data_IF_646859378327
#
_entry.id   IF_646859378327
#
_cell.length_a   1.000
_cell.length_b   1.000
_cell.length_c   1.000
_cell.angle_alpha   90.00
_cell.angle_beta   90.00
_cell.angle_gamma   90.00
#
_symmetry.space_group_name_H-M   'P 1'
#
loop_
_entity.id
_entity.type
_entity.pdbx_description
1 polymer ?
#
# COMPACT_ATOMS: atom_id res chain seq x y z
N UNK A 1 16.10 -12.24 -20.58
CA UNK A 1 16.85 -12.82 -19.44
C UNK A 1 17.96 -13.48 -19.05
N UNK A 2 17.82 -15.12 -19.62
CA UNK A 2 18.15 -15.77 -19.02
C UNK A 2 20.05 -15.72 -19.37
N UNK A 3 20.28 -14.89 -20.87
CA UNK A 3 21.52 -15.07 -21.21
C UNK A 3 22.01 -13.80 -20.21
N UNK A 4 21.34 -13.04 -19.38
CA UNK A 4 22.18 -11.80 -18.89
C UNK A 4 22.33 -12.38 -17.36
N UNK A 5 21.11 -13.24 -16.69
CA UNK A 5 21.39 -13.58 -15.77
C UNK A 5 21.40 -15.14 -15.59
N UNK A 6 22.58 -15.87 -16.01
CA UNK A 6 22.48 -17.16 -16.10
C UNK A 6 22.24 -17.97 -14.78
N UNK A 7 21.69 -18.93 -14.88
CA UNK A 7 21.94 -19.70 -13.51
C UNK A 7 20.58 -19.16 -12.36
N UNK A 8 20.39 -17.65 -12.17
CA UNK A 8 19.50 -17.01 -11.69
C UNK A 8 17.76 -17.50 -11.60
N UNK A 9 16.83 -17.88 -10.51
CA UNK A 9 15.66 -18.27 -10.93
C UNK A 9 15.25 -17.07 -10.91
N UNK A 10 14.46 -16.77 -11.02
CA UNK A 10 13.53 -15.34 -10.76
C UNK A 10 12.74 -15.80 -9.63
N UNK A 11 12.24 -15.54 -8.32
CA UNK A 11 11.10 -15.40 -7.37
C UNK A 11 11.26 -14.48 -6.57
N UNK A 12 9.47 -13.93 -6.34
CA UNK A 12 9.22 -13.02 -5.39
C UNK A 12 9.78 -13.65 -3.65
N UNK A 13 9.66 -15.10 -3.81
CA UNK A 13 9.98 -15.27 -2.51
C UNK A 13 11.56 -15.21 -1.75
N UNK A 14 12.12 -15.67 -2.79
CA UNK A 14 13.57 -15.06 -3.28
C UNK A 14 14.27 -13.70 -3.08
N UNK A 15 13.53 -12.99 -3.71
CA UNK A 15 13.68 -11.65 -3.61
C UNK A 15 13.44 -11.38 -2.31
N UNK A 16 12.67 -11.30 -1.22
CA UNK A 16 12.18 -10.94 -0.58
C UNK A 16 13.02 -11.39 0.90
N UNK A 17 13.70 -12.57 0.70
CA UNK A 17 14.48 -13.42 1.52
C UNK A 17 15.98 -12.33 1.17
N UNK A 18 16.05 -12.07 0.02
CA UNK A 18 17.53 -11.55 -0.18
C UNK A 18 17.22 -9.42 -0.18
N UNK A 19 15.89 -9.46 0.13
CA UNK A 19 15.56 -7.52 0.72
C UNK A 19 15.76 -8.09 2.57
N UNK A 20 15.26 -9.26 3.17
CA UNK A 20 15.39 -9.28 4.34
C UNK A 20 16.86 -9.53 5.46
N UNK A 21 17.36 -9.93 3.96
CA UNK A 21 19.37 -10.12 4.09
C UNK A 21 20.33 -8.83 4.11
N UNK A 22 19.73 -8.19 2.94
CA UNK A 22 20.69 -6.48 2.60
C UNK A 22 20.03 -5.79 3.65
N UNK A 23 19.06 -5.87 4.41
CA UNK A 23 18.46 -4.50 5.45
C UNK A 23 18.82 -5.09 6.61
N UNK A 24 19.28 -6.58 7.09
CA UNK A 24 19.36 -6.89 8.47
C UNK A 24 18.40 -6.94 8.98
N UNK A 25 17.08 -7.30 8.27
CA UNK A 25 15.92 -7.61 9.05
C UNK A 25 15.45 -9.41 9.54
N UNK A 26 15.44 -9.50 10.67
CA UNK A 26 15.69 -10.86 11.55
C UNK A 26 13.53 -11.26 10.93
N UNK A 27 13.71 -12.36 11.46
CA UNK A 27 12.76 -13.17 11.08
C UNK A 27 11.64 -12.52 12.46
N UNK A 28 12.01 -12.23 14.04
CA UNK A 28 10.87 -11.01 14.34
C UNK A 28 10.70 -10.06 14.26
N UNK A 29 11.78 -9.18 13.31
CA UNK A 29 11.27 -7.97 12.82
C UNK A 29 10.23 -7.88 11.90
N UNK A 30 10.10 -9.28 11.02
CA UNK A 30 9.00 -9.62 9.84
C UNK A 30 7.91 -9.88 10.64
N UNK A 31 7.84 -10.56 11.41
CA UNK A 31 6.16 -11.30 12.39
C UNK A 31 6.17 -10.08 12.70
N UNK A 32 7.00 -9.04 13.82
CA UNK A 32 5.90 -8.44 14.33
C UNK A 32 5.90 -7.29 13.45
N UNK A 33 6.10 -6.68 12.44
CA UNK A 33 5.55 -5.87 11.19
C UNK A 33 4.27 -6.65 11.26
N UNK A 34 4.17 -7.83 10.56
CA UNK A 34 2.87 -8.88 10.24
C UNK A 34 1.78 -8.49 11.50
N UNK A 35 2.21 -8.72 12.54
CA UNK A 35 1.08 -8.35 14.03
C UNK A 35 0.53 -7.17 13.82
N UNK A 36 1.06 -6.20 13.69
CA UNK A 36 1.15 -4.43 13.50
C UNK A 36 -0.05 -4.44 12.39
N UNK A 37 0.26 -4.97 11.62
CA UNK A 37 -0.73 -4.85 10.22
C UNK A 37 -2.25 -5.42 10.39
N UNK A 38 -1.87 -6.33 11.37
CA UNK A 38 -3.43 -7.38 11.73
C UNK A 38 -3.72 -6.10 12.64
N UNK A 39 -3.28 -5.69 13.64
CA UNK A 39 -3.66 -4.87 14.62
C UNK A 39 -4.18 -3.35 14.35
N UNK A 40 -3.41 -3.06 12.88
CA UNK A 40 -4.14 -1.74 12.44
C UNK A 40 -5.30 -1.84 12.03
N UNK A 41 -5.28 -2.79 11.16
CA UNK A 41 -6.14 -2.62 10.55
C UNK A 41 -7.81 -3.60 11.27
N UNK A 42 -7.55 -4.64 12.31
CA UNK A 42 -8.93 -4.73 13.18
C UNK A 42 -9.31 -3.16 13.81
N UNK A 43 -8.51 -2.90 14.30
CA UNK A 43 -8.69 -1.27 15.14
C UNK A 43 -9.33 -0.23 13.78
N UNK A 44 -8.86 -0.49 12.47
CA UNK A 44 -9.66 0.71 11.61
C UNK A 44 -10.97 -0.19 11.19
N UNK A 45 -11.38 -1.23 11.20
CA UNK A 45 -12.69 -1.67 11.20
C UNK A 45 -13.47 -1.70 12.05
N UNK A 46 -13.01 -2.05 13.38
CA UNK A 46 -13.94 -1.87 14.77
C UNK A 46 -14.15 -0.31 15.02
N UNK A 47 -13.05 0.76 14.66
CA UNK A 47 -13.31 2.03 14.18
C UNK A 47 -13.93 2.63 12.83
N UNK A 48 -14.46 2.05 12.11
CA UNK A 48 -15.61 1.71 11.43
C UNK A 48 -15.01 3.12 10.26
N UNK A 49 -13.67 2.97 9.80
CA UNK A 49 -12.66 3.74 8.81
C UNK A 49 -12.87 3.35 7.47
N UNK A 50 -13.21 1.99 7.28
CA UNK A 50 -13.36 1.46 6.26
C UNK A 50 -14.84 1.88 5.55
N UNK A 51 -16.01 2.00 6.04
CA UNK A 51 -16.85 1.75 5.91
C UNK A 51 -17.73 2.89 4.68
N UNK A 52 -16.71 4.34 4.52
CA UNK A 52 -17.27 4.89 3.36
C UNK A 52 -15.95 4.80 1.73
N UNK A 53 -15.43 3.34 2.24
CA UNK A 53 -14.40 2.80 0.72
C UNK A 53 -15.09 1.56 0.25
N UNK A 54 -15.47 0.95 1.30
CA UNK A 54 -15.75 -0.40 1.01
C UNK A 54 -17.57 -0.41 0.42
N UNK A 55 -17.47 -1.09 -0.96
CA UNK A 55 -19.03 -1.41 -1.47
C UNK A 55 -19.83 -2.32 -0.92
N UNK A 56 -20.45 -1.96 -0.06
CA UNK A 56 -21.15 -4.10 0.00
C UNK A 56 -21.66 -4.61 -1.24
N UNK A 57 -21.03 -5.87 -1.20
CA UNK A 57 -21.43 -6.79 -2.78
C UNK A 57 -22.22 -7.97 -2.04
N UNK A 58 -23.38 -8.70 -2.66
CA UNK A 58 -23.71 -9.71 -2.62
C UNK A 58 -22.50 -10.82 -3.00
N UNK A 59 -22.76 -11.65 -1.97
CA UNK A 59 -21.08 -12.90 -1.87
C UNK A 59 -21.86 -14.14 -1.63
N UNK A 60 -21.26 -14.98 -1.21
CA UNK A 60 -21.27 -16.03 -0.77
C UNK A 60 -20.53 -16.41 0.74
N UNK A 61 -20.88 -16.91 1.62
CA UNK A 61 -19.67 -16.81 2.74
C UNK A 61 -19.36 -18.45 2.39
N UNK A 62 -18.37 -19.04 3.52
CA UNK A 62 -17.28 -20.14 3.32
C UNK A 62 -18.47 -21.57 3.68
N UNK A 63 -19.82 -21.41 3.82
CA UNK A 63 -20.75 -22.48 3.70
C UNK A 63 -21.60 -22.01 2.63
N UNK A 64 -21.46 -21.47 1.53
CA UNK A 64 -22.09 -21.14 0.24
C UNK A 64 -23.51 -20.34 0.78
N UNK A 65 -23.90 -20.15 1.86
CA UNK A 65 -25.22 -19.44 1.88
C UNK A 65 -24.53 -17.42 1.36
N UNK A 66 -25.90 -17.50 0.52
CA UNK A 66 -25.96 -15.70 -0.15
C UNK A 66 -25.74 -14.89 1.39
N UNK A 67 -24.71 -13.74 1.57
CA UNK A 67 -24.95 -12.62 2.29
C UNK A 67 -23.82 -11.89 1.78
N UNK A 68 -24.00 -10.29 2.31
CA UNK A 68 -23.57 -9.14 2.23
C UNK A 68 -22.17 -9.15 2.66
N UNK A 69 -21.26 -9.35 1.78
CA UNK A 69 -19.59 -9.08 2.35
C UNK A 69 -19.69 -7.66 2.16
N UNK A 70 -18.78 -7.03 3.72
CA UNK A 70 -19.18 -5.87 3.96
C UNK A 70 -17.66 -5.36 4.23
N UNK A 71 -17.03 -6.78 5.23
CA UNK A 71 -15.82 -6.18 5.59
C UNK A 71 -14.68 -7.21 4.96
N UNK A 72 -13.58 -7.00 5.16
CA UNK A 72 -12.38 -7.83 4.22
C UNK A 72 -12.32 -8.71 5.26
N UNK A 73 -12.37 -10.05 4.89
CA UNK A 73 -12.24 -11.36 5.64
C UNK A 73 -10.68 -11.47 5.87
N UNK A 74 -9.67 -10.81 5.59
CA UNK A 74 -8.17 -11.45 5.99
C UNK A 74 -7.64 -11.59 7.22
N UNK A 75 -8.59 -10.60 7.95
CA UNK A 75 -8.33 -9.90 9.01
C UNK A 75 -7.82 -10.72 10.07
N UNK A 76 -6.90 -10.99 10.96
CA UNK A 76 -6.65 -11.93 11.66
C UNK A 76 -7.00 -11.34 13.34
N UNK A 77 -8.27 -11.20 13.52
CA UNK A 77 -8.35 -10.48 14.97
C UNK A 77 -7.92 -11.10 16.04
N UNK A 78 -7.08 -12.41 16.29
CA UNK A 78 -7.07 -13.08 17.42
C UNK A 78 -5.14 -13.53 17.03
N UNK A 79 -4.70 -12.52 16.15
CA UNK A 79 -3.21 -12.73 15.65
C UNK A 79 -2.39 -12.15 17.07
N UNK A 80 -1.70 -13.13 17.03
CA UNK A 80 -0.28 -12.87 18.46
C UNK A 80 1.35 -13.24 17.85
N UNK A 81 2.25 -12.75 18.21
CA UNK A 81 3.59 -12.99 17.80
C UNK A 81 3.54 -14.17 18.21
N UNK A 82 3.63 -15.04 19.15
CA UNK A 82 3.85 -16.44 19.22
C UNK A 82 2.63 -17.47 17.66
N UNK A 83 1.73 -16.97 17.65
CA UNK A 83 1.26 -17.71 16.34
C UNK A 83 1.96 -17.64 14.56
N UNK A 84 2.57 -16.10 15.15
CA UNK A 84 3.31 -15.82 13.50
C UNK A 84 4.89 -16.81 13.93
N UNK A 85 5.20 -16.69 14.94
CA UNK A 85 6.75 -17.69 15.14
C UNK A 85 6.67 -18.74 15.34
N UNK A 86 5.84 -19.57 15.36
CA UNK A 86 5.22 -21.22 15.02
C UNK A 86 5.10 -21.28 13.48
N UNK A 87 4.91 -20.67 12.34
CA UNK A 87 5.05 -20.75 11.40
C UNK A 87 6.40 -21.44 10.92
N UNK A 88 6.05 -21.93 9.65
CA UNK A 88 7.35 -22.33 8.82
C UNK A 88 7.63 -21.87 7.85
N UNK A 89 9.00 -21.25 7.36
CA UNK A 89 9.84 -20.83 6.55
C UNK A 89 9.33 -21.06 5.00
N UNK A 90 9.04 -20.47 4.12
CA UNK A 90 9.23 -20.79 3.10
C UNK A 90 10.21 -21.85 2.01
N UNK A 91 11.48 -20.91 2.42
CA UNK A 91 12.28 -21.81 2.37
C UNK A 91 13.35 -22.44 3.40
N UNK A 92 13.33 -23.30 3.48
CA UNK A 92 14.82 -24.07 4.33
C UNK A 92 15.75 -22.57 4.82
N UNK A 93 15.84 -22.48 6.42
CA UNK A 93 16.98 -21.80 6.65
C UNK A 93 16.39 -20.03 6.35
N UNK A 94 14.88 -19.66 5.71
CA UNK A 94 14.88 -18.67 6.21
C UNK A 94 13.99 -17.74 6.75
N UNK A 95 13.58 -16.46 6.45
CA UNK A 95 12.85 -15.83 7.41
C UNK A 95 11.39 -15.55 6.74
N UNK A 96 11.15 -15.34 5.54
CA UNK A 96 10.26 -15.47 5.12
C UNK A 96 8.53 -16.83 5.45
N UNK A 97 7.86 -16.51 5.75
CA UNK A 97 6.44 -17.26 6.23
C UNK A 97 4.81 -16.79 5.54
N UNK A 98 4.11 -18.00 5.35
CA UNK A 98 2.73 -17.62 5.07
C UNK A 98 2.23 -16.43 6.22
N UNK A 99 3.03 -16.24 7.27
CA UNK A 99 2.97 -14.43 8.05
C UNK A 99 2.96 -13.63 7.81
N UNK A 100 4.06 -13.47 7.64
CA UNK A 100 4.92 -11.95 7.11
C UNK A 100 5.00 -12.38 5.33
N UNK A 101 3.83 -12.52 4.46
CA UNK A 101 3.87 -12.20 2.73
C UNK A 101 2.24 -12.46 3.57
N UNK A 102 1.93 -10.94 1.81
CA UNK A 102 0.04 -10.91 1.61
C UNK A 102 -0.57 -12.28 1.42
N UNK A 103 -1.55 -12.19 1.92
CA UNK A 103 -3.15 -13.12 1.64
C UNK A 103 -2.86 -12.78 -0.19
N UNK A 104 -3.29 -14.08 -0.42
CA UNK A 104 -3.81 -14.39 -1.64
C UNK A 104 -5.42 -14.40 -1.78
N UNK A 105 -6.20 -13.42 -2.08
CA UNK A 105 -7.43 -12.51 -2.42
C UNK A 105 -7.88 -12.20 -3.70
N UNK A 106 -9.01 -12.35 -3.55
CA UNK A 106 -10.02 -11.83 -4.50
C UNK A 106 -10.24 -10.64 -4.10
N UNK A 107 -10.85 -9.41 -5.12
CA UNK A 107 -10.88 -8.39 -4.94
C UNK A 107 -10.93 -7.22 -5.92
N UNK A 108 -11.77 -6.23 -5.99
CA UNK A 108 -12.32 -5.31 -7.23
C UNK A 108 -11.64 -3.96 -6.22
N UNK A 109 -11.36 -3.10 -7.32
CA UNK A 109 -11.05 -1.18 -6.74
C UNK A 109 -11.57 -0.40 -7.73
N UNK A 110 -12.07 0.79 -7.69
CA UNK A 110 -12.02 1.55 -8.53
C UNK A 110 -11.74 3.15 -8.16
N UNK A 111 -10.83 3.64 -8.66
CA UNK A 111 -11.11 5.34 -8.65
C UNK A 111 -11.05 5.64 -10.29
N UNK A 112 -11.78 6.72 -9.84
CA UNK A 112 -12.37 7.66 -11.19
C UNK A 112 -10.98 8.90 -10.98
N UNK A 113 -10.36 8.53 -12.35
CA UNK A 113 -9.24 10.09 -12.63
C UNK A 113 -9.79 10.71 -13.66
N UNK A 114 -9.81 12.40 -13.72
CA UNK A 114 -10.21 13.15 -14.74
C UNK A 114 -9.27 13.88 -14.74
N UNK A 115 -9.39 14.79 -15.81
CA UNK A 115 -8.27 16.21 -15.83
C UNK A 115 -9.61 17.12 -15.62
N UNK A 116 -9.82 18.47 -15.71
CA UNK A 116 -10.65 19.24 -15.40
C UNK A 116 -11.33 19.13 -16.49
N UNK A 117 -11.49 18.78 -17.77
CA UNK A 117 -12.88 18.98 -18.56
C UNK A 117 -13.69 17.25 -18.14
N UNK A 118 -13.33 16.56 -17.59
CA UNK A 118 -13.76 15.52 -17.36
C UNK A 118 -14.62 16.17 -16.51
N UNK A 119 -13.62 16.61 -14.97
CA UNK A 119 -14.41 16.60 -13.92
C UNK A 119 -15.70 18.19 -13.88
N UNK A 120 -15.28 18.87 -14.88
CA UNK A 120 -16.46 19.60 -15.71
C UNK A 120 -17.64 19.04 -15.88
N UNK A 121 -17.80 17.84 -16.95
CA UNK A 121 -18.68 16.87 -17.11
C UNK A 121 -19.48 16.68 -15.98
N UNK A 122 -18.65 16.20 -15.62
CA UNK A 122 -19.44 15.23 -14.37
C UNK A 122 -19.70 16.05 -13.12
N UNK A 123 -19.68 17.30 -13.09
CA UNK A 123 -19.94 18.18 -11.98
C UNK A 123 -19.48 17.67 -10.72
N UNK A 124 -18.35 17.23 -10.66
CA UNK A 124 -17.85 16.67 -9.39
C UNK A 124 -17.14 17.64 -8.70
N UNK A 125 -16.79 17.42 -7.72
CA UNK A 125 -15.67 18.20 -6.67
C UNK A 125 -14.31 17.51 -6.43
N UNK A 126 -13.06 17.93 -7.06
CA UNK A 126 -12.39 17.07 -6.95
C UNK A 126 -11.56 16.50 -5.64
N UNK A 127 -11.68 15.17 -5.07
CA UNK A 127 -11.18 14.81 -3.88
C UNK A 127 -9.59 15.14 -2.96
N UNK A 128 -8.77 14.82 -4.64
CA UNK A 128 -7.27 14.86 -4.58
C UNK A 128 -6.89 15.41 -6.05
N UNK A 129 -5.42 15.89 -5.88
CA UNK A 129 -4.82 15.85 -7.20
C UNK A 129 -3.69 15.34 -6.90
N UNK A 130 -3.55 14.14 -8.29
CA UNK A 130 -2.05 13.77 -8.79
C UNK A 130 -1.16 14.56 -8.39
N UNK A 131 -0.08 14.87 -7.78
CA UNK A 131 1.24 15.72 -7.56
C UNK A 131 2.34 15.00 -8.69
N UNK A 132 2.40 13.84 -8.62
CA UNK A 132 3.53 13.04 -9.48
C UNK A 132 3.02 11.44 -9.15
N UNK A 133 3.86 10.96 -10.70
CA UNK A 133 3.93 9.75 -10.71
C UNK A 133 5.11 9.26 -11.19
N UNK A 134 5.73 8.07 -10.94
CA UNK A 134 6.90 7.55 -11.40
C UNK A 134 6.41 5.82 -11.52
N UNK A 135 7.40 5.84 -12.68
CA UNK A 135 7.37 3.85 -12.71
C UNK A 135 9.27 4.12 -13.03
N UNK A 136 9.48 2.61 -12.64
CA UNK A 136 10.72 2.25 -12.58
C UNK A 136 10.72 0.90 -12.71
N UNK A 137 12.06 0.48 -13.69
CA UNK A 137 12.87 -0.84 -13.56
C UNK A 137 13.88 -0.80 -12.42
N UNK A 138 14.39 -1.95 -11.77
CA UNK A 138 15.46 -1.81 -10.70
C UNK A 138 15.39 -2.93 -10.91
N UNK A 139 16.51 -4.04 -10.00
CA UNK A 139 17.09 -5.49 -10.30
C UNK A 139 16.58 -6.29 -9.97
N UNK A 140 15.92 -7.15 -11.05
CA UNK A 140 14.86 -8.28 -10.88
C UNK A 140 15.67 -9.18 -10.19
N UNK A 141 16.50 -9.76 -9.92
CA UNK A 141 16.68 -10.74 -8.86
C UNK A 141 15.95 -9.95 -7.25
N UNK A 142 16.81 -8.85 -7.02
CA UNK A 142 15.77 -8.34 -5.93
C UNK A 142 14.81 -8.35 -6.23
N UNK A 143 14.06 -7.82 -7.29
CA UNK A 143 12.41 -7.89 -7.80
C UNK A 143 11.26 -6.92 -6.88
N UNK A 144 11.57 -6.67 -5.64
CA UNK A 144 10.68 -6.09 -4.67
C UNK A 144 11.25 -4.77 -4.37
N UNK A 145 12.56 -4.11 -4.55
CA UNK A 145 13.36 -3.34 -3.84
C UNK A 145 12.80 -1.62 -4.82
N UNK A 146 12.35 -1.64 -5.94
CA UNK A 146 12.14 -1.05 -6.71
C UNK A 146 10.75 0.06 -6.18
N UNK A 147 9.76 0.08 -5.31
CA UNK A 147 9.08 1.23 -4.30
C UNK A 147 10.06 2.14 -4.12
N UNK A 148 11.51 1.75 -3.49
CA UNK A 148 12.27 3.08 -3.26
C UNK A 148 12.80 3.87 -3.99
N UNK A 149 13.71 3.75 -5.45
CA UNK A 149 13.68 4.63 -6.12
C UNK A 149 12.70 4.89 -6.92
N UNK A 150 11.49 3.79 -6.78
CA UNK A 150 10.26 4.60 -7.27
C UNK A 150 9.74 6.11 -6.84
N UNK A 151 9.76 5.75 -4.74
CA UNK A 151 9.56 7.22 -4.54
C UNK A 151 10.41 8.04 -4.10
N UNK A 152 11.59 7.85 -4.67
CA UNK A 152 12.67 9.08 -4.77
C UNK A 152 12.44 9.40 -6.07
N UNK A 153 11.87 9.24 -6.90
CA UNK A 153 11.78 9.47 -8.13
C UNK A 153 10.08 10.84 -8.27
N UNK A 154 9.36 9.72 -7.52
CA UNK A 154 8.35 10.92 -7.77
C UNK A 154 8.11 11.73 -6.41
N UNK A 155 9.22 11.91 -5.39
CA UNK A 155 9.64 12.71 -4.49
C UNK A 155 10.33 14.13 -5.01
N UNK A 156 10.98 13.32 -5.75
CA UNK A 156 11.69 14.59 -6.88
C UNK A 156 11.37 15.59 -7.62
N UNK A 157 10.28 14.75 -8.96
CA UNK A 157 9.14 15.29 -9.87
C UNK A 157 8.04 16.10 -8.86
N UNK A 158 7.99 15.98 -7.73
CA UNK A 158 6.82 16.64 -6.85
C UNK A 158 7.39 18.38 -6.28
N UNK A 159 8.86 17.97 -6.03
CA UNK A 159 9.70 18.91 -5.58
C UNK A 159 9.39 19.11 -4.07
N UNK A 160 9.14 17.64 -3.59
CA UNK A 160 8.75 17.64 -2.11
C UNK A 160 10.46 16.09 -1.23
N UNK A 161 10.56 16.66 -0.04
CA UNK A 161 10.70 15.48 0.58
C UNK A 161 9.79 14.10 0.90
N UNK A 162 10.61 13.35 1.93
CA UNK A 162 9.74 12.39 3.01
C UNK A 162 9.35 12.88 3.53
N UNK A 163 9.65 14.29 4.30
CA UNK A 163 9.15 14.72 5.73
C UNK A 163 7.86 15.83 5.24
N UNK A 164 7.60 15.99 3.83
CA UNK A 164 6.51 16.36 3.32
C UNK A 164 5.58 15.50 3.29
N UNK A 165 5.36 14.62 3.43
CA UNK A 165 4.58 13.30 3.14
C UNK A 165 3.61 12.66 4.60
N UNK A 166 2.76 12.91 4.87
CA UNK A 166 1.93 12.98 6.19
C UNK A 166 1.53 11.18 5.64
N UNK A 167 0.72 10.55 5.19
CA UNK A 167 0.59 9.06 5.04
C UNK A 167 1.68 8.43 3.47
N UNK A 168 1.70 7.37 4.35
CA UNK A 168 2.48 6.11 3.26
C UNK A 168 1.49 5.42 3.31
N UNK A 169 1.21 4.71 1.91
CA UNK A 169 0.64 3.49 1.77
C UNK A 169 1.90 2.85 0.68
N UNK A 170 2.64 1.83 0.99
CA UNK A 170 3.37 0.78 0.93
C UNK A 170 2.90 -0.45 0.77
N UNK A 171 2.68 -1.31 -0.44
CA UNK A 171 1.82 -2.49 -0.85
C UNK A 171 2.77 -3.47 0.34
N UNK A 172 2.48 -4.30 1.10
CA UNK A 172 2.62 -4.98 1.99
C UNK A 172 2.82 -6.40 0.96
N UNK A 173 3.66 -6.92 -0.14
CA UNK A 173 3.62 -8.13 -0.61
C UNK A 173 4.34 -9.17 -0.02
N UNK A 174 5.44 -8.57 1.01
CA UNK A 174 6.00 -9.21 1.84
C UNK A 174 6.76 -8.34 2.96
N UNK A 175 6.89 -8.55 4.13
CA UNK A 175 6.94 -7.65 5.23
C UNK A 175 8.43 -6.85 5.16
N UNK A 176 9.86 -7.60 4.53
CA UNK A 176 10.94 -6.55 3.90
C UNK A 176 10.37 -5.80 3.38
N UNK A 177 9.93 -5.86 2.34
CA UNK A 177 9.21 -4.42 1.34
C UNK A 177 9.48 -2.83 1.88
N UNK A 178 7.85 -2.93 2.77
CA UNK A 178 7.65 -1.86 3.23
C UNK A 178 8.91 -1.29 4.66
N UNK A 179 9.41 -2.26 5.57
CA UNK A 179 10.48 -2.44 6.07
C UNK A 179 11.68 -1.36 5.32
N UNK A 180 12.36 -2.23 4.43
CA UNK A 180 13.23 -1.77 3.63
C UNK A 180 13.40 -0.53 3.13
N UNK A 181 11.77 -0.13 2.51
CA UNK A 181 11.54 1.03 1.96
C UNK A 181 11.68 2.32 3.26
N UNK A 182 10.99 2.07 4.26
CA UNK A 182 11.00 2.70 5.18
C UNK A 182 12.53 3.06 6.03
N UNK A 183 13.52 2.07 5.84
CA UNK A 183 14.91 2.49 6.38
C UNK A 183 15.35 3.22 5.23
N UNK A 184 15.56 3.20 4.11
CA UNK A 184 15.68 3.63 2.97
C UNK A 184 15.83 5.21 2.56
N UNK A 185 14.14 5.07 2.83
CA UNK A 185 13.64 6.76 2.97
C UNK A 185 13.64 7.36 4.39
N UNK A 186 14.70 6.70 5.25
CA UNK A 186 14.17 7.64 6.84
C UNK A 186 12.71 7.99 7.16
N UNK A 187 11.60 7.42 6.70
CA UNK A 187 10.37 7.41 6.55
C UNK A 187 9.96 7.07 8.16
N UNK A 188 8.69 7.81 8.45
CA UNK A 188 8.16 8.21 10.03
C UNK A 188 7.48 6.70 9.47
N UNK A 189 7.88 5.64 10.41
CA UNK A 189 6.83 4.34 10.39
C UNK A 189 5.65 4.65 11.32
N UNK A 190 5.24 5.61 11.75
CA UNK A 190 3.98 6.05 12.81
C UNK A 190 2.95 6.56 11.47
N UNK A 191 3.22 6.89 10.25
CA UNK A 191 2.79 7.34 8.89
C UNK A 191 2.64 6.20 7.97
N UNK A 192 3.06 4.96 7.99
CA UNK A 192 3.41 4.29 7.33
C UNK A 192 1.83 3.09 7.32
N UNK A 193 1.15 2.60 6.59
CA UNK A 193 0.06 1.61 6.28
C UNK A 193 -0.47 1.95 7.90
N UNK A 194 -1.34 3.10 8.02
CA UNK A 194 -1.78 2.95 9.66
C UNK A 194 -2.69 2.42 9.91
N UNK A 195 -3.36 1.56 8.73
CA UNK A 195 -5.06 1.12 8.74
C UNK A 195 -4.57 -0.18 8.63
N UNK A 196 -3.43 -0.36 8.35
CA UNK A 196 -3.24 -1.93 8.07
C UNK A 196 -2.89 -1.58 6.31
N UNK A 197 -2.09 -3.16 6.04
CA UNK A 197 -2.00 -3.49 4.38
C UNK A 197 -1.96 -4.94 4.34
N UNK A 198 -1.67 -5.90 2.99
CA UNK A 198 -1.68 -6.52 1.97
C UNK A 198 -1.68 -7.70 2.90
N UNK A 199 -0.82 -7.63 3.59
CA UNK A 199 -1.07 -9.02 5.08
C UNK A 199 -2.08 -9.29 5.84
N UNK A 200 -2.97 -8.21 6.53
CA UNK A 200 -3.98 -8.49 6.61
C UNK A 200 -5.28 -8.04 5.96
N UNK A 201 -5.18 -7.33 5.15
CA UNK A 201 -6.44 -6.90 3.72
C UNK A 201 -6.46 -7.13 2.80
N UNK A 202 -5.09 -8.35 2.75
CA UNK A 202 -5.16 -9.01 1.33
C UNK A 202 -4.47 -8.18 -0.08
N UNK A 203 -3.94 -9.25 -0.64
CA UNK A 203 -3.32 -8.34 -2.16
C UNK A 203 -4.11 -8.98 -3.22
N UNK A 204 -4.93 -8.26 -3.66
CA UNK A 204 -5.64 -8.69 -4.72
C UNK A 204 -4.98 -7.89 -6.06
N UNK A 205 -4.06 -8.47 -6.48
CA UNK A 205 -2.76 -8.94 -7.92
C UNK A 205 -3.29 -7.19 -8.73
N UNK A 206 -4.25 -7.46 -9.23
CA UNK A 206 -5.05 -6.53 -10.69
C UNK A 206 -5.74 -5.29 -9.35
N UNK A 207 -6.29 -5.26 -8.50
CA UNK A 207 -6.82 -4.09 -8.00
C UNK A 207 -6.11 -3.65 -6.26
N UNK A 208 -4.92 -4.07 -6.43
CA UNK A 208 -4.49 -2.96 -5.25
C UNK A 208 -3.84 -2.08 -5.10
N UNK A 209 -3.81 -1.34 -6.19
CA UNK A 209 -3.04 -0.03 -6.38
C UNK A 209 -4.49 0.69 -6.90
N UNK A 210 -5.43 0.46 -6.83
CA UNK A 210 -6.75 1.35 -6.53
C UNK A 210 -7.17 1.24 -5.09
N UNK A 211 -6.66 -0.16 -4.51
CA UNK A 211 -7.46 -0.32 -3.04
C UNK A 211 -6.40 0.61 -2.29
N UNK A 212 -5.42 0.63 -2.40
CA UNK A 212 -4.14 1.18 -1.75
C UNK A 212 -4.15 2.83 -1.80
N UNK A 213 -4.61 3.16 -3.09
CA UNK A 213 -5.12 4.71 -3.45
C UNK A 213 -6.62 5.47 -2.76
N UNK A 214 -7.24 4.14 -2.67
CA UNK A 214 -8.87 4.64 -1.85
C UNK A 214 -8.46 4.76 -0.33
N UNK A 215 -7.91 3.61 0.45
CA UNK A 215 -7.71 3.79 1.75
C UNK A 215 -7.11 4.81 1.62
N UNK A 216 -5.52 5.32 1.20
CA UNK A 216 -4.62 6.71 1.54
C UNK A 216 -5.86 7.78 1.29
N UNK A 217 -6.69 7.70 0.15
CA UNK A 217 -7.09 9.21 0.14
C UNK A 217 -8.54 9.44 1.22
N UNK A 218 -9.08 8.52 1.62
CA UNK A 218 -9.94 8.32 2.91
C UNK A 218 -8.96 8.02 4.27
N UNK A 219 -8.09 7.54 4.61
CA UNK A 219 -7.46 8.35 5.39
C UNK A 219 -6.87 9.77 5.38
N UNK A 220 -6.50 10.29 4.53
CA UNK A 220 -5.85 11.59 4.57
C UNK A 220 -7.27 12.72 4.64
N UNK A 221 -8.18 12.37 4.34
CA UNK A 221 -9.56 13.45 4.57
C UNK A 221 -9.95 13.46 5.78
N UNK A 222 -9.43 12.13 6.56
CA UNK A 222 -9.98 11.66 7.55
C UNK A 222 -8.62 12.03 8.63
N UNK A 223 -7.87 12.26 8.54
CA UNK A 223 -6.83 13.30 9.48
C UNK A 223 -6.40 14.22 8.40
N UNK A 224 -7.17 14.87 7.82
CA UNK A 224 -6.92 16.34 7.04
C UNK A 224 -5.62 16.46 6.60
N UNK A 225 -4.70 15.59 6.55
CA UNK A 225 -3.80 15.00 6.02
C UNK A 225 -3.78 16.11 4.29
N UNK A 226 -2.27 16.35 4.33
CA UNK A 226 -2.36 17.15 2.64
C UNK A 226 -1.68 16.20 1.49
N UNK A 227 -0.77 16.04 2.32
CA UNK A 227 0.09 14.96 0.84
C UNK A 227 0.00 13.22 1.07
N UNK A 228 -0.15 12.47 0.67
CA UNK A 228 0.12 11.07 0.74
C UNK A 228 0.94 10.39 -0.55
N UNK A 229 1.37 9.64 -0.30
CA UNK A 229 2.39 9.16 -1.07
C UNK A 229 1.82 7.08 -0.91
N UNK A 230 1.66 7.01 -2.25
CA UNK A 230 1.56 5.13 -2.14
C UNK A 230 3.15 4.99 -3.37
N UNK A 231 3.32 3.19 -2.90
CA UNK A 231 4.20 2.81 -3.40
C UNK A 231 3.95 1.18 -3.70
N UNK A 232 4.19 0.74 -4.75
CA UNK A 232 3.68 -0.83 -5.12
C UNK A 232 4.82 -1.34 -5.53
N UNK A 233 5.70 -2.21 -5.30
CA UNK A 233 6.58 -3.44 -6.19
C UNK A 233 5.24 -4.52 -7.03
N UNK A 234 6.10 -4.15 -8.20
CA UNK A 234 5.53 -5.21 -9.17
C UNK A 234 6.65 -6.37 -9.80
N UNK A 235 6.07 -7.03 -10.42
CA UNK A 235 6.71 -8.50 -10.67
C UNK A 235 7.73 -7.80 -11.60
N UNK A 236 8.83 -8.69 -11.81
CA UNK A 236 10.20 -8.44 -12.77
C UNK A 236 10.90 -7.12 -12.49
N UNK A 237 10.87 -6.76 -10.99
CA UNK A 237 11.90 -5.61 -10.68
C UNK A 237 11.16 -3.85 -11.15
N UNK A 238 9.48 -4.36 -11.52
CA UNK A 238 9.04 -3.22 -11.98
C UNK A 238 8.51 -2.38 -10.57
N UNK A 239 8.31 -0.85 -10.37
CA UNK A 239 7.55 -0.67 -9.43
C UNK A 239 6.74 0.97 -10.10
N UNK A 240 6.27 1.29 -9.17
CA UNK A 240 4.97 2.78 -9.35
C UNK A 240 5.01 3.25 -8.01
N UNK A 241 5.52 4.75 -8.37
CA UNK A 241 4.76 5.46 -6.66
C UNK A 241 3.93 6.77 -7.27
N UNK A 242 2.80 6.72 -6.32
CA UNK A 242 2.18 8.06 -6.62
C UNK A 242 1.98 8.90 -5.95
N UNK A 243 2.27 10.45 -5.59
CA UNK A 243 1.67 11.33 -4.38
C UNK A 243 0.54 12.41 -4.95
N UNK A 244 -0.37 12.07 -4.16
CA UNK A 244 -1.25 13.19 -4.32
C UNK A 244 -1.38 13.86 -2.94
N UNK A 245 -1.91 14.68 -3.64
CA UNK A 245 -2.55 16.02 -2.71
C UNK A 245 -4.40 16.22 -2.23
N UNK A 246 -4.51 16.53 -1.30
CA UNK A 246 -5.88 16.37 -0.71
C UNK A 246 -6.15 17.53 -1.21
N UNK A 247 -7.48 17.64 -1.97
CA UNK A 247 -8.21 19.08 -2.39
C UNK A 247 -9.07 19.51 -0.99
N UNK A 248 -8.45 20.83 -0.65
CA UNK A 248 -9.10 21.17 0.21
C UNK A 248 -10.13 21.93 -0.32
N UNK A 249 -11.84 21.97 0.01
CA UNK A 249 -12.79 22.73 -0.33
C UNK A 249 -12.47 23.97 0.29
N UNK A 250 -12.22 25.35 -0.54
CA UNK A 250 -11.94 26.21 -0.31
C UNK A 250 -13.45 26.84 -0.49
N UNK A 251 -14.57 26.89 0.58
CA UNK A 251 -16.48 27.09 0.72
C UNK A 251 -15.93 28.93 0.26
N UNK A 252 -14.68 29.44 0.48
CA UNK A 252 -14.85 30.92 0.60
C UNK A 252 -13.49 31.58 -0.23
N UNK A 253 -13.39 31.47 -1.08
CA UNK A 253 -12.69 32.27 -1.84
C UNK A 253 -13.79 33.56 -2.63
N UNK A 254 -14.78 34.28 -2.00
CA UNK A 254 -14.86 35.85 -2.96
C UNK A 254 -14.05 36.21 -3.41
N UNK A 255 -13.63 36.14 -4.87
CA UNK A 255 -12.83 36.44 -5.57
C UNK A 255 -13.11 38.23 -5.27
N UNK A 256 -11.92 39.05 -5.58
CA UNK A 256 -12.41 40.60 -5.25
C UNK A 256 -12.68 41.14 -6.69
N UNK A 257 -13.89 41.48 -6.20
CA UNK A 257 -14.77 42.14 -7.83
C UNK A 257 -13.58 43.59 -7.91
N UNK A 258 -12.48 43.92 -8.64
CA UNK A 258 -12.01 44.89 -8.37
C UNK A 258 -12.74 45.78 -9.72
N UNK A 259 -13.75 46.58 -9.64
CA UNK A 259 -14.19 47.73 -10.24
C UNK A 259 -13.10 48.84 -10.48
N UNK A 260 -12.66 48.66 -11.38
CA UNK A 260 -11.75 49.89 -11.60
C UNK A 260 -11.99 50.21 -13.17
#
# INVERSE_FOLDING_TARGET
MKQRYPGIFFSQFTGAELVADKWNLSREDLDQFALESHQKAANATESNFFDREILPVKGKNAEGIEDMVIADEGIRFDASFDKLAGLKTVTEGGVITAGNASQITDGAAAVLVCNESGLKKIQANPRAEIVSISVVGDDPVFMLTGPIPASKKALEAANLSIDDIDLYEVNEAFAPVPLAWAAELHADKEKLNVNGGAMALGHPLGATGAKLMTTLLHEMERRESKYGLQAICEGGGTANATIIKRAVSYTHLTLPTTYG
#
